data_IF_619344864740
#
_entry.id   IF_619344864740
#
_cell.length_a   1.000
_cell.length_b   1.000
_cell.length_c   1.000
_cell.angle_alpha   90.00
_cell.angle_beta   90.00
_cell.angle_gamma   90.00
#
_symmetry.space_group_name_H-M   'P 1'
#
loop_
_entity.id
_entity.type
_entity.pdbx_description
1 polymer ?
#
# COMPACT_ATOMS: atom_id res chain seq x y z
N UNK A 1 13.01 -18.44 8.06
CA UNK A 1 12.37 -17.50 7.16
C UNK A 1 11.24 -18.07 6.33
N UNK A 2 11.56 -18.77 5.56
CA UNK A 2 11.00 -19.37 4.51
C UNK A 2 9.54 -20.05 4.99
N UNK A 3 9.27 -20.60 6.06
CA UNK A 3 8.07 -20.93 6.96
C UNK A 3 6.99 -19.86 6.94
N UNK A 4 7.76 -18.70 7.43
CA UNK A 4 6.73 -17.71 7.96
C UNK A 4 6.09 -16.64 7.25
N UNK A 5 7.06 -16.36 5.97
CA UNK A 5 6.59 -16.29 4.71
C UNK A 5 5.67 -17.01 3.29
N UNK A 6 5.52 -18.08 3.96
CA UNK A 6 5.43 -18.98 2.66
C UNK A 6 3.39 -18.31 2.39
N UNK A 7 3.28 -18.15 1.20
CA UNK A 7 1.65 -17.74 0.52
C UNK A 7 2.03 -16.18 1.01
N UNK A 8 2.87 -15.34 1.66
CA UNK A 8 2.90 -14.20 1.83
C UNK A 8 2.59 -12.75 0.49
N UNK A 9 2.73 -11.75 1.33
CA UNK A 9 2.09 -10.81 0.29
C UNK A 9 2.82 -9.51 0.72
N UNK A 10 3.68 -8.96 -0.10
CA UNK A 10 4.20 -7.44 0.56
C UNK A 10 3.34 -6.44 -0.13
N UNK A 11 2.77 -5.88 0.43
CA UNK A 11 1.78 -5.06 -0.58
C UNK A 11 2.58 -3.21 -0.51
N UNK A 12 3.53 -3.22 -0.13
CA UNK A 12 4.14 -2.10 -0.34
C UNK A 12 5.79 -2.21 0.09
N UNK A 13 6.48 -1.96 -1.19
CA UNK A 13 7.69 -2.28 -1.09
C UNK A 13 8.45 -1.32 -2.31
N UNK A 14 9.77 -0.89 -2.33
CA UNK A 14 10.28 0.19 -3.41
C UNK A 14 11.25 -1.13 -3.72
N UNK A 15 11.49 -0.65 -5.18
CA UNK A 15 12.46 -1.70 -6.00
C UNK A 15 12.86 -0.74 -6.95
N UNK A 16 14.01 -0.74 -7.65
CA UNK A 16 14.54 -0.05 -9.10
C UNK A 16 14.12 -0.87 -10.05
N UNK A 17 14.10 -0.23 -11.40
CA UNK A 17 14.82 1.27 -11.65
C UNK A 17 13.68 2.34 -10.91
N UNK A 18 14.09 3.18 -10.35
CA UNK A 18 13.72 4.36 -9.98
C UNK A 18 14.51 5.49 -9.75
N UNK A 19 13.53 6.70 -9.72
CA UNK A 19 14.55 8.31 -9.46
C UNK A 19 15.13 8.45 -8.57
N UNK A 20 15.05 7.57 -7.59
CA UNK A 20 16.80 7.56 -6.94
C UNK A 20 17.25 5.92 -6.21
N UNK A 21 18.01 6.03 -5.51
CA UNK A 21 19.18 4.85 -5.38
C UNK A 21 18.29 3.72 -4.15
N UNK A 22 17.73 2.75 -4.74
CA UNK A 22 17.13 1.60 -4.31
C UNK A 22 18.16 0.49 -3.78
N UNK A 23 17.82 -0.49 -2.86
CA UNK A 23 18.44 -1.14 -2.17
C UNK A 23 19.09 -2.49 -3.05
N UNK A 24 17.85 -2.79 -3.92
CA UNK A 24 18.04 -3.78 -5.13
C UNK A 24 16.82 -3.74 -6.09
N UNK A 25 17.01 -4.05 -7.60
CA UNK A 25 16.13 -3.63 -8.60
C UNK A 25 14.95 -5.35 -8.42
N UNK A 26 14.02 -4.84 -9.05
CA UNK A 26 12.86 -5.40 -9.47
C UNK A 26 13.03 -6.80 -9.33
N UNK A 27 13.90 -7.30 -10.20
CA UNK A 27 14.06 -9.06 -10.64
C UNK A 27 15.23 -9.50 -9.14
N UNK A 28 15.82 -9.05 -8.41
CA UNK A 28 16.60 -8.68 -7.36
C UNK A 28 15.94 -9.54 -6.05
N UNK A 29 14.97 -8.50 -5.88
CA UNK A 29 13.78 -8.31 -4.92
C UNK A 29 12.92 -9.55 -5.06
N UNK A 30 12.61 -9.65 -6.34
CA UNK A 30 11.34 -10.80 -7.29
C UNK A 30 12.56 -12.51 -6.73
N UNK A 31 13.88 -12.56 -7.03
CA UNK A 31 14.22 -13.52 -6.73
C UNK A 31 14.19 -13.79 -5.01
N UNK A 32 14.57 -12.96 -4.52
CA UNK A 32 14.55 -12.80 -2.76
C UNK A 32 13.35 -13.01 -2.18
N UNK A 33 12.03 -12.62 -2.70
CA UNK A 33 10.65 -13.34 -2.40
C UNK A 33 10.47 -14.50 -2.93
N UNK A 34 10.57 -14.87 -4.32
CA UNK A 34 10.21 -16.15 -4.05
C UNK A 34 10.92 -17.37 -4.00
N UNK A 35 12.13 -16.99 -3.49
CA UNK A 35 13.12 -17.71 -2.29
C UNK A 35 12.55 -18.37 -0.67
N UNK A 36 12.00 -17.06 -0.39
CA UNK A 36 11.77 -16.79 0.67
C UNK A 36 10.08 -17.88 0.58
N UNK A 37 9.38 -18.00 -0.73
CA UNK A 37 8.34 -18.85 -0.41
C UNK A 37 6.81 -17.61 -1.05
N UNK A 38 7.15 -16.49 -0.89
CA UNK A 38 5.86 -15.90 -1.21
C UNK A 38 5.39 -15.55 -2.18
N UNK A 39 3.81 -15.17 -2.39
CA UNK A 39 2.88 -15.80 -3.08
C UNK A 39 3.33 -13.84 -4.58
N UNK A 40 3.44 -13.10 -3.73
CA UNK A 40 3.68 -12.07 -4.37
C UNK A 40 4.10 -10.57 -3.68
N UNK A 41 3.95 -9.80 -4.76
CA UNK A 41 4.49 -8.16 -4.19
C UNK A 41 3.92 -7.07 -5.08
N UNK A 42 3.86 -5.68 -4.34
CA UNK A 42 3.32 -4.52 -5.27
C UNK A 42 4.32 -3.50 -5.05
N UNK A 43 4.94 -3.30 -6.29
CA UNK A 43 6.05 -2.35 -6.72
C UNK A 43 5.30 -0.68 -6.75
N UNK A 44 6.22 0.24 -5.59
CA UNK A 44 5.89 1.50 -5.64
C UNK A 44 6.86 2.31 -5.95
N UNK A 45 6.65 3.14 -6.47
CA UNK A 45 7.46 4.11 -7.11
C UNK A 45 6.29 5.89 -6.55
N UNK A 46 7.50 6.68 -6.06
CA UNK A 46 6.42 7.77 -5.81
C UNK A 46 6.72 8.71 -7.16
N UNK A 47 7.10 8.25 -8.13
CA UNK A 47 7.19 9.10 -9.50
C UNK A 47 6.38 8.60 -10.47
N UNK A 48 6.22 7.93 -11.12
CA UNK A 48 5.87 6.92 -12.32
C UNK A 48 4.93 5.67 -11.96
N UNK A 49 3.91 5.22 -12.78
CA UNK A 49 3.70 3.98 -12.72
C UNK A 49 4.59 2.79 -13.09
N UNK A 50 4.33 1.79 -12.30
CA UNK A 50 5.17 0.37 -12.29
C UNK A 50 4.51 -0.56 -12.79
N UNK A 51 3.38 -0.61 -13.35
CA UNK A 51 2.96 -1.77 -14.48
C UNK A 51 3.50 -2.66 -14.88
N UNK A 52 4.19 -1.65 -15.79
CA UNK A 52 5.48 -2.17 -16.93
C UNK A 52 6.48 -3.01 -16.56
N UNK A 53 6.86 -2.22 -15.24
CA UNK A 53 7.74 -3.17 -14.22
C UNK A 53 7.80 -4.50 -13.72
N UNK A 54 6.21 -4.48 -13.26
CA UNK A 54 5.67 -5.75 -12.77
C UNK A 54 5.17 -6.68 -13.82
N UNK A 55 4.71 -6.40 -15.02
CA UNK A 55 4.28 -7.19 -15.93
C UNK A 55 5.53 -7.76 -16.66
N UNK A 56 7.01 -7.19 -16.54
CA UNK A 56 7.82 -7.67 -17.16
C UNK A 56 8.58 -9.13 -16.06
N UNK A 57 8.36 -8.24 -14.69
CA UNK A 57 8.58 -9.33 -13.46
C UNK A 57 8.14 -10.92 -13.43
N UNK A 58 6.63 -10.52 -14.19
CA UNK A 58 5.92 -11.57 -13.83
C UNK A 58 6.27 -12.99 -15.21
N UNK A 59 6.82 -12.38 -16.47
CA UNK A 59 7.45 -12.71 -16.97
C UNK A 59 8.92 -13.98 -16.91
N UNK A 60 9.21 -13.47 -15.88
CA UNK A 60 10.74 -14.49 -15.73
C UNK A 60 10.14 -15.45 -14.30
N UNK A 61 9.13 -14.68 -13.75
CA UNK A 61 9.02 -15.32 -12.24
C UNK A 61 7.26 -14.97 -12.61
N UNK A 62 6.64 -16.73 -13.19
CA UNK A 62 5.48 -16.38 -13.23
C UNK A 62 4.74 -17.06 -12.25
N UNK A 63 5.32 -17.73 -10.93
CA UNK A 63 4.29 -17.90 -10.14
C UNK A 63 4.67 -16.75 -8.99
N UNK A 64 4.89 -15.45 -9.02
CA UNK A 64 4.63 -14.59 -8.66
C UNK A 64 3.52 -13.74 -9.00
N UNK A 65 2.50 -13.28 -8.26
CA UNK A 65 1.74 -12.41 -8.22
C UNK A 65 2.13 -10.89 -8.02
N UNK A 66 2.87 -10.11 -8.96
CA UNK A 66 3.71 -8.91 -8.66
C UNK A 66 2.93 -7.86 -9.24
N UNK A 67 2.36 -6.64 -8.90
CA UNK A 67 1.03 -5.69 -9.11
C UNK A 67 1.79 -4.37 -9.50
N UNK A 68 1.32 -3.80 -9.65
CA UNK A 68 1.77 -1.81 -10.65
C UNK A 68 1.24 -1.38 -9.88
N UNK A 69 1.55 -0.27 -9.26
CA UNK A 69 0.47 0.92 -8.81
C UNK A 69 0.91 2.26 -9.53
N UNK A 70 0.04 3.13 -9.46
CA UNK A 70 0.40 4.87 -9.46
C UNK A 70 0.06 6.04 -8.71
N UNK A 71 0.93 6.63 -8.20
CA UNK A 71 0.75 7.59 -7.37
C UNK A 71 0.26 8.76 -7.69
N UNK A 72 -0.48 9.49 -6.96
CA UNK A 72 -1.03 11.02 -7.82
C UNK A 72 -0.27 12.26 -7.50
N UNK A 73 1.25 12.01 -7.71
CA UNK A 73 1.96 13.10 -7.93
C UNK A 73 2.49 14.01 -8.64
N UNK A 74 2.79 15.29 -8.50
CA UNK A 74 3.13 16.03 -9.46
C UNK A 74 4.02 15.46 -10.82
N UNK A 75 4.67 14.44 -10.77
CA UNK A 75 5.35 13.88 -11.68
C UNK A 75 4.45 13.36 -12.78
N UNK A 76 2.80 13.09 -12.37
CA UNK A 76 1.83 12.34 -13.20
C UNK A 76 0.55 13.09 -13.39
N UNK A 77 0.82 14.59 -12.97
CA UNK A 77 0.20 15.87 -12.99
C UNK A 77 -0.99 15.82 -11.81
N UNK A 78 -0.47 14.95 -10.78
CA UNK A 78 -1.19 15.41 -9.46
C UNK A 78 -2.70 14.42 -9.17
N UNK A 79 -3.57 15.18 -9.01
CA UNK A 79 -4.92 14.91 -9.29
C UNK A 79 -5.69 14.43 -10.68
N UNK A 80 -5.23 13.90 -11.47
CA UNK A 80 -5.07 13.50 -13.19
C UNK A 80 -5.96 12.61 -13.55
N UNK A 81 -7.30 12.74 -13.06
CA UNK A 81 -8.32 11.22 -14.32
C UNK A 81 -7.83 10.62 -14.92
N UNK A 82 -7.00 11.34 -16.33
CA UNK A 82 -6.78 10.64 -17.32
C UNK A 82 -5.77 9.81 -17.29
N UNK A 83 -4.68 10.51 -16.07
CA UNK A 83 -3.42 9.40 -15.86
C UNK A 83 -3.91 7.99 -14.97
N UNK A 84 -4.87 8.15 -14.48
CA UNK A 84 -5.49 6.69 -13.74
C UNK A 84 -6.45 6.34 -14.81
N UNK A 85 -6.93 6.45 -15.53
CA UNK A 85 -7.68 5.99 -16.66
C UNK A 85 -6.67 5.58 -17.50
N UNK A 86 -5.41 5.68 -18.07
CA UNK A 86 -4.83 5.24 -19.06
C UNK A 86 -3.60 4.28 -18.04
N UNK A 87 -3.92 4.45 -16.42
CA UNK A 87 -2.44 3.40 -15.81
C UNK A 87 -4.05 1.88 -15.49
N UNK A 88 -4.93 2.07 -15.46
CA UNK A 88 -6.07 1.18 -15.46
C UNK A 88 -5.94 0.12 -16.51
N UNK A 89 -6.02 0.63 -17.47
CA UNK A 89 -5.98 0.11 -19.24
C UNK A 89 -4.53 -0.23 -19.33
N UNK A 90 -3.33 0.07 -18.80
CA UNK A 90 -1.96 -0.32 -18.74
C UNK A 90 -1.87 -1.54 -17.28
N UNK A 91 -2.55 -1.94 -16.93
CA UNK A 91 -2.55 -3.05 -15.77
C UNK A 91 -1.81 -2.30 -14.08
N UNK A 92 -1.96 -1.01 -14.17
CA UNK A 92 -2.06 -1.23 -12.81
C UNK A 92 -3.46 -1.35 -11.45
N UNK A 93 -2.63 -2.04 -10.56
CA UNK A 93 -3.82 -2.29 -9.69
C UNK A 93 -4.02 -1.23 -8.27
N UNK A 94 -3.58 -1.10 -8.05
CA UNK A 94 -3.40 0.38 -6.93
C UNK A 94 -2.95 1.84 -7.17
N UNK A 95 -3.77 2.50 -6.41
CA UNK A 95 -3.87 3.66 -6.70
C UNK A 95 -3.65 4.64 -5.83
N UNK A 96 -2.27 5.21 -5.57
CA UNK A 96 -1.82 5.70 -4.39
C UNK A 96 -2.52 7.49 -4.47
N UNK A 97 -3.02 8.08 -3.12
CA UNK A 97 -3.50 9.34 -3.10
C UNK A 97 -1.72 10.21 -3.24
N UNK A 98 -1.53 11.48 -3.56
CA UNK A 98 -0.36 12.14 -3.24
C UNK A 98 0.49 11.55 -2.29
N UNK A 99 1.91 11.35 -2.36
CA UNK A 99 2.81 11.06 -1.14
C UNK A 99 3.76 12.34 -1.17
N UNK A 100 4.96 12.33 -1.87
CA UNK A 100 5.84 13.36 -1.66
C UNK A 100 5.38 14.78 -1.84
N UNK A 101 4.43 14.99 -2.57
CA UNK A 101 4.02 15.69 -3.33
C UNK A 101 2.27 16.60 -2.10
N UNK A 102 2.11 15.58 -1.49
CA UNK A 102 1.09 16.05 -0.59
C UNK A 102 1.06 17.15 0.31
N UNK A 103 0.20 17.86 0.51
CA UNK A 103 0.07 19.03 1.25
C UNK A 103 0.85 18.94 2.46
N UNK A 104 0.29 17.64 3.17
CA UNK A 104 0.57 17.23 4.71
C UNK A 104 2.32 17.48 4.48
N UNK A 105 2.68 16.86 3.91
CA UNK A 105 4.40 16.82 3.69
C UNK A 105 5.10 18.11 3.28
N UNK A 106 4.78 18.93 2.53
CA UNK A 106 5.24 19.93 1.83
C UNK A 106 5.12 21.19 2.46
N UNK A 107 3.66 21.74 3.16
CA UNK A 107 3.04 23.06 3.33
C UNK A 107 3.15 24.09 2.43
N UNK A 108 3.45 23.56 1.01
CA UNK A 108 3.67 24.74 0.37
C UNK A 108 2.18 25.17 -0.64
N UNK A 109 2.41 26.49 -1.24
CA UNK A 109 1.63 26.38 -2.47
C UNK A 109 1.25 25.58 -3.55
N UNK A 110 2.06 25.38 -3.78
CA UNK A 110 2.76 23.86 -4.83
C UNK A 110 1.89 22.54 -4.78
N UNK A 111 1.76 21.95 -3.14
CA UNK A 111 1.52 20.99 -2.61
C UNK A 111 0.35 20.50 -3.46
N UNK A 112 0.04 19.31 -3.16
CA UNK A 112 -1.37 18.71 -4.26
C UNK A 112 -2.31 18.30 -1.96
N UNK A 113 -3.21 19.17 -2.74
CA UNK A 113 -4.34 19.01 -1.49
C UNK A 113 -5.48 18.51 -2.13
N UNK A 114 -6.26 17.64 -1.49
CA UNK A 114 -7.29 16.75 -1.13
C UNK A 114 -8.24 17.33 -0.74
N UNK A 115 -8.04 17.87 0.53
CA UNK A 115 -9.67 18.08 1.19
C UNK A 115 -9.17 19.90 1.53
N UNK A 116 -9.69 20.70 1.82
CA UNK A 116 -10.17 22.30 1.12
C UNK A 116 -11.18 22.89 1.52
N UNK A 117 -11.58 23.47 2.94
CA UNK A 117 -12.81 23.86 3.20
C UNK A 117 -14.12 22.97 3.16
N UNK A 118 -13.98 21.65 3.86
CA UNK A 118 -14.59 20.69 3.87
C UNK A 118 -15.18 20.22 2.52
N UNK A 119 -14.46 20.99 1.50
CA UNK A 119 -14.53 19.99 0.21
C UNK A 119 -13.54 19.12 -0.49
N UNK A 120 -13.99 18.30 -1.19
CA UNK A 120 -12.94 17.36 -2.00
C UNK A 120 -12.40 18.11 -2.82
N UNK A 121 -10.98 18.05 -3.59
CA UNK A 121 -10.62 18.73 -4.70
C UNK A 121 -11.34 18.32 -6.02
N UNK A 122 -11.41 19.07 -6.92
CA UNK A 122 -11.81 18.84 -8.44
C UNK A 122 -11.32 17.67 -8.56
N UNK A 123 -11.84 16.65 -9.52
CA UNK A 123 -11.70 15.38 -9.69
C UNK A 123 -11.13 13.95 -9.37
N UNK A 124 -11.42 14.63 -7.95
CA UNK A 124 -11.48 13.29 -6.92
C UNK A 124 -12.89 12.54 -7.29
N UNK A 125 -13.85 12.88 -7.85
CA UNK A 125 -14.97 11.94 -7.88
C UNK A 125 -14.84 10.93 -8.85
N UNK A 126 -14.07 11.89 -10.18
CA UNK A 126 -13.98 11.02 -11.05
C UNK A 126 -12.88 9.71 -11.21
N UNK A 127 -11.56 10.19 -10.32
CA UNK A 127 -11.28 9.27 -10.08
C UNK A 127 -11.56 7.84 -9.15
N UNK A 128 -11.99 8.47 -8.20
CA UNK A 128 -13.00 7.36 -7.85
C UNK A 128 -13.97 6.25 -8.73
N UNK A 129 -14.37 7.07 -9.32
CA UNK A 129 -15.19 6.21 -10.44
C UNK A 129 -14.21 5.46 -11.29
N UNK A 130 -13.52 5.82 -11.83
CA UNK A 130 -12.47 5.42 -12.41
C UNK A 130 -11.85 3.69 -11.82
N UNK A 131 -11.51 4.19 -10.44
CA UNK A 131 -10.36 3.36 -9.51
C UNK A 131 -12.14 2.23 -9.68
N UNK A 132 -13.20 2.71 -9.24
CA UNK A 132 -14.51 1.57 -8.67
C UNK A 132 -14.77 0.62 -10.21
N UNK A 133 -14.59 1.33 -11.14
CA UNK A 133 -14.82 0.47 -12.35
C UNK A 133 -14.12 -0.11 -12.69
N UNK A 134 -12.93 0.02 -12.70
CA UNK A 134 -11.81 -0.99 -12.57
C UNK A 134 -11.33 -2.03 -11.84
N UNK A 135 -12.09 -2.45 -10.55
CA UNK A 135 -11.63 -2.68 -9.35
C UNK A 135 -10.55 -2.63 -9.20
N UNK A 136 -9.78 -1.42 -9.05
CA UNK A 136 -8.59 -1.30 -8.25
C UNK A 136 -8.41 -0.84 -6.89
N UNK A 137 -7.51 -0.72 -6.35
CA UNK A 137 -7.59 -0.59 -4.51
C UNK A 137 -7.32 0.90 -4.71
N UNK A 138 -7.79 1.76 -3.94
CA UNK A 138 -7.35 3.23 -3.32
C UNK A 138 -6.67 3.22 -2.22
N UNK A 139 -5.51 3.95 -2.19
CA UNK A 139 -4.63 3.54 -0.94
C UNK A 139 -4.46 5.43 -0.50
N UNK A 140 -4.77 5.54 0.50
CA UNK A 140 -4.70 6.91 1.18
C UNK A 140 -2.96 7.65 0.97
N UNK A 141 -2.20 7.38 0.14
CA UNK A 141 -0.34 7.86 0.45
C UNK A 141 -0.87 8.31 1.51
N UNK A 142 0.37 10.00 1.33
CA UNK A 142 0.95 10.52 2.46
C UNK A 142 -0.19 11.79 2.45
N UNK A 143 -1.47 12.02 2.88
CA UNK A 143 -2.54 12.53 2.86
C UNK A 143 -2.54 12.43 4.54
N UNK A 144 -3.42 13.68 4.84
CA UNK A 144 -3.52 14.57 6.60
C UNK A 144 -4.51 13.17 6.74
N UNK A 145 -5.12 12.69 7.98
CA UNK A 145 -5.94 11.83 8.72
C UNK A 145 -7.11 12.28 8.11
N UNK A 146 -7.33 13.63 8.27
CA UNK A 146 -8.89 13.83 8.28
C UNK A 146 -9.04 13.76 6.48
N UNK A 147 -8.21 14.25 5.78
CA UNK A 147 -8.45 14.06 4.67
C UNK A 147 -8.53 12.47 4.09
N UNK A 148 -7.93 11.52 4.39
CA UNK A 148 -7.85 10.40 4.47
C UNK A 148 -9.34 9.77 4.91
N UNK A 149 -9.74 10.31 6.07
CA UNK A 149 -11.54 9.94 6.52
C UNK A 149 -12.31 10.50 5.83
N UNK A 150 -12.22 11.84 5.44
CA UNK A 150 -13.15 12.68 4.08
C UNK A 150 -13.13 11.45 2.42
N UNK A 151 -12.10 11.03 2.39
CA UNK A 151 -11.24 10.29 0.98
C UNK A 151 -12.38 9.21 0.67
N UNK A 152 -12.27 8.62 2.53
CA UNK A 152 -12.89 6.90 2.44
C UNK A 152 -14.11 6.91 2.23
N UNK A 153 -14.84 8.25 3.40
CA UNK A 153 -16.49 7.87 3.07
C UNK A 153 -17.32 8.71 1.95
N UNK A 154 -15.96 9.42 1.26
CA UNK A 154 -16.78 9.52 -0.58
C UNK A 154 -16.58 8.50 -1.63
N UNK A 155 -15.41 7.74 -0.99
CA UNK A 155 -15.10 6.61 -1.61
C UNK A 155 -16.13 5.24 -1.27
N UNK A 156 -16.24 5.17 -0.31
CA UNK A 156 -18.10 4.26 0.26
C UNK A 156 -18.80 4.62 -0.11
N UNK A 157 -19.34 6.52 -0.31
CA UNK A 157 -20.63 6.50 -0.92
C UNK A 157 -20.72 6.49 -2.45
N UNK A 158 -19.75 6.06 -3.17
CA UNK A 158 -19.20 5.56 -4.85
C UNK A 158 -19.44 4.07 -4.77
N UNK A 159 -19.69 3.61 -3.82
CA UNK A 159 -19.43 1.68 -3.68
C UNK A 159 -17.96 1.14 -3.86
N UNK A 160 -16.43 1.95 -3.82
CA UNK A 160 -15.91 1.64 -3.84
C UNK A 160 -15.84 0.73 -2.42
N UNK A 161 -14.53 -0.60 -2.49
CA UNK A 161 -14.77 -1.50 -1.51
C UNK A 161 -13.01 -2.14 -1.51
N UNK A 162 -12.79 -1.64 -2.23
CA UNK A 162 -10.73 -2.06 -1.72
C UNK A 162 -10.13 -0.67 -1.67
N UNK A 163 -9.88 -0.30 0.03
CA UNK A 163 -9.51 0.84 0.38
C UNK A 163 -8.14 0.01 1.27
N UNK A 164 -7.11 1.42 1.43
CA UNK A 164 -5.89 0.68 2.31
C UNK A 164 -5.63 2.23 2.77
N UNK A 165 -5.89 2.58 4.19
CA UNK A 165 -4.81 3.45 4.69
C UNK A 165 -3.26 3.29 5.40
N UNK A 166 -2.52 3.78 4.09
CA UNK A 166 -1.33 3.53 4.01
C UNK A 166 -0.49 4.13 5.71
N UNK A 167 0.48 3.08 5.96
CA UNK A 167 1.77 3.15 6.95
C UNK A 167 0.81 4.05 8.02
N UNK A 168 -0.17 4.10 8.82
CA UNK A 168 -0.94 4.67 9.81
C UNK A 168 -0.51 5.04 11.03
N UNK A 169 0.97 4.45 11.01
CA UNK A 169 1.62 5.06 12.21
C UNK A 169 2.73 5.87 12.15
N UNK A 170 3.25 5.88 10.57
CA UNK A 170 3.87 6.99 10.21
C UNK A 170 3.43 8.51 10.92
N UNK A 171 4.75 8.87 10.98
CA UNK A 171 4.31 10.58 11.75
C UNK A 171 3.58 11.30 11.24
N UNK A 172 3.71 11.61 9.33
CA UNK A 172 3.03 12.54 8.96
C UNK A 172 2.14 12.05 8.64
N UNK A 173 1.48 11.15 9.13
CA UNK A 173 0.22 10.41 8.51
C UNK A 173 -0.52 9.58 9.74
N UNK A 174 0.63 10.17 10.81
CA UNK A 174 -0.10 9.49 11.91
C UNK A 174 -1.52 9.72 12.28
N UNK A 175 -2.57 8.67 12.24
CA UNK A 175 -3.87 7.91 12.40
C UNK A 175 -3.80 7.73 14.14
N UNK A 176 -5.07 8.48 14.87
CA UNK A 176 -5.32 7.62 15.95
C UNK A 176 -5.88 6.64 15.96
N UNK A 177 -5.84 5.76 17.22
CA UNK A 177 -6.86 4.25 17.40
C UNK A 177 -8.26 4.51 16.88
N UNK A 178 -9.00 5.32 17.68
CA UNK A 178 -10.26 6.44 16.93
C UNK A 178 -10.36 6.46 15.53
N UNK A 179 -9.32 7.31 15.08
CA UNK A 179 -9.57 7.52 13.63
C UNK A 179 -9.47 5.93 12.77
N UNK A 180 -8.43 5.61 13.19
CA UNK A 180 -8.38 4.08 12.82
C UNK A 180 -9.36 3.41 12.50
N UNK A 181 -10.41 3.20 13.44
CA UNK A 181 -11.34 2.46 13.94
C UNK A 181 -13.23 3.03 12.64
N UNK A 182 -12.54 4.65 12.61
CA UNK A 182 -13.48 5.22 11.42
C UNK A 182 -13.02 4.90 9.86
N UNK A 183 -12.01 4.63 9.68
CA UNK A 183 -11.24 4.20 8.17
C UNK A 183 -11.85 2.51 7.96
N UNK A 184 -11.55 1.88 8.88
CA UNK A 184 -12.31 -0.04 9.40
C UNK A 184 -13.77 0.28 9.33
N UNK A 185 -14.63 1.56 9.49
CA UNK A 185 -16.01 1.58 9.47
C UNK A 185 -16.27 2.24 8.14
N UNK A 186 -15.50 2.79 7.05
CA UNK A 186 -15.10 2.82 6.05
C UNK A 186 -14.78 1.67 5.15
N UNK A 187 -14.68 0.41 5.77
CA UNK A 187 -14.36 -0.64 4.74
C UNK A 187 -12.71 -0.53 4.26
N UNK A 188 -12.19 0.22 4.86
CA UNK A 188 -10.48 0.43 4.82
C UNK A 188 -9.84 -0.59 5.65
N UNK A 189 -8.66 -1.41 4.76
CA UNK A 189 -7.99 -1.97 5.53
C UNK A 189 -6.77 -1.10 6.20
N UNK A 190 -5.72 -0.87 7.16
CA UNK A 190 -4.83 -0.47 8.09
C UNK A 190 -3.65 -1.18 7.92
N UNK A 191 -2.72 -0.81 7.02
CA UNK A 191 -1.51 -0.93 6.55
C UNK A 191 -0.50 -0.40 7.59
N UNK A 192 0.14 -1.35 8.00
CA UNK A 192 1.08 -1.47 8.77
C UNK A 192 2.71 -1.97 8.46
N UNK A 193 3.74 -1.02 8.61
CA UNK A 193 4.87 -1.25 7.85
C UNK A 193 6.37 -1.58 8.47
N UNK A 194 7.10 -2.15 8.22
CA UNK A 194 8.16 -2.52 8.92
C UNK A 194 9.15 -1.27 9.28
N UNK A 195 9.00 -0.54 8.29
CA UNK A 195 10.16 0.90 8.17
C UNK A 195 9.18 2.09 9.48
N UNK A 196 8.56 1.67 10.21
CA UNK A 196 8.17 2.41 11.33
C UNK A 196 8.66 1.91 12.43
N UNK A 197 8.73 0.27 12.50
CA UNK A 197 9.11 -0.42 13.32
C UNK A 197 10.70 -0.22 13.59
N UNK A 198 11.63 -0.01 11.98
CA UNK A 198 12.85 0.38 11.88
C UNK A 198 13.10 1.82 12.58
N UNK A 199 12.46 3.12 12.07
CA UNK A 199 11.94 3.69 12.56
C UNK A 199 11.76 4.17 14.06
N UNK A 200 11.36 3.54 14.40
CA UNK A 200 10.92 3.21 15.67
C UNK A 200 10.14 4.18 16.55
N UNK A 201 9.08 4.36 15.41
CA UNK A 201 7.89 5.11 14.79
C UNK A 201 6.36 4.48 15.52
N UNK A 202 6.58 3.07 15.64
CA UNK A 202 5.85 1.98 16.43
C UNK A 202 6.27 1.39 17.13
N UNK A 203 6.39 0.46 18.01
CA UNK A 203 6.77 -0.77 18.64
C UNK A 203 6.23 -1.85 18.67
N UNK A 204 6.55 -3.09 18.63
CA UNK A 204 5.95 -4.42 18.03
C UNK A 204 4.56 -4.37 19.33
N UNK A 205 5.15 -4.39 20.29
CA UNK A 205 4.24 -4.64 21.26
C UNK A 205 2.85 -3.71 21.74
N UNK A 206 3.28 -2.30 20.29
CA UNK A 206 1.70 -1.40 20.15
C UNK A 206 0.90 -1.80 18.99
N UNK A 207 1.62 -2.31 18.05
CA UNK A 207 1.16 -3.09 16.76
C UNK A 207 0.28 -4.66 17.36
N UNK A 208 0.73 -5.28 18.44
CA UNK A 208 0.13 -6.19 18.82
C UNK A 208 -1.04 -6.14 19.59
N UNK A 209 -0.80 -5.06 20.43
CA UNK A 209 -2.13 -4.34 21.32
C UNK A 209 -3.33 -3.79 19.72
N UNK A 210 -2.78 -3.00 18.89
CA UNK A 210 -3.81 -2.52 17.95
C UNK A 210 -4.33 -3.86 17.42
N UNK A 211 -3.89 -4.79 17.18
CA UNK A 211 -4.07 -6.05 16.51
C UNK A 211 -5.33 -6.84 17.44
N UNK A 212 -5.13 -6.35 18.71
CA UNK A 212 -5.92 -7.43 19.62
C UNK A 212 -7.27 -6.31 19.73
N UNK A 213 -7.08 -5.07 19.69
CA UNK A 213 -8.31 -4.26 19.89
C UNK A 213 -9.35 -3.93 18.06
N UNK A 214 -8.16 -4.06 17.23
CA UNK A 214 -9.36 -3.67 15.76
C UNK A 214 -9.90 -5.06 15.25
N UNK A 215 -8.76 -5.76 15.18
CA UNK A 215 -9.07 -7.21 14.53
C UNK A 215 -7.99 -7.23 13.41
N UNK A 216 -7.11 -8.12 12.95
CA UNK A 216 -6.11 -8.78 11.92
C UNK A 216 -6.79 -8.87 10.63
N UNK A 217 -8.53 -9.02 10.63
CA UNK A 217 -9.51 -9.07 9.40
C UNK A 217 -9.28 -7.55 8.86
N UNK A 218 -8.62 -6.97 9.77
CA UNK A 218 -8.97 -4.98 9.25
C UNK A 218 -7.27 -4.43 8.55
N UNK A 219 -6.80 -5.52 8.64
CA UNK A 219 -5.09 -5.51 8.90
C UNK A 219 -4.20 -5.92 7.57
N UNK A 220 -3.39 -4.80 7.07
CA UNK A 220 -1.95 -5.59 6.18
C UNK A 220 -0.62 -5.63 6.69
N UNK A 221 0.24 -6.19 6.70
CA UNK A 221 1.37 -6.13 6.92
C UNK A 221 2.69 -5.85 6.02
N UNK A 222 3.26 -4.90 5.21
CA UNK A 222 3.75 -4.72 4.33
C UNK A 222 5.72 -3.79 4.98
N UNK A 223 6.40 -4.22 3.87
CA UNK A 223 7.74 -3.54 4.63
C UNK A 223 7.92 -2.46 4.24
N UNK A 224 6.80 -1.27 3.10
CA UNK A 224 7.80 -0.22 2.83
C UNK A 224 9.07 0.09 2.69
N UNK A 225 10.17 -1.25 2.53
CA UNK A 225 11.57 -0.80 2.12
C UNK A 225 11.77 -0.81 0.67
N UNK A 226 13.56 -1.10 0.88
CA UNK A 226 13.64 -0.52 -0.77
C UNK A 226 14.51 0.19 -0.62
N UNK A 227 14.86 1.46 0.70
CA UNK A 227 15.95 2.46 0.53
C UNK A 227 17.34 1.76 0.87
N UNK A 228 18.44 2.20 0.02
CA UNK A 228 19.64 2.06 -0.16
C UNK A 228 20.43 1.49 1.70
N UNK A 229 19.93 2.07 2.20
CA UNK A 229 20.33 2.29 3.46
C UNK A 229 19.50 1.30 4.91
N UNK A 230 18.67 0.85 4.04
CA UNK A 230 17.68 -0.10 5.14
C UNK A 230 18.06 -1.62 4.44
N UNK A 231 17.70 -2.62 5.83
CA UNK A 231 17.64 -4.04 5.50
C UNK A 231 16.99 -4.47 4.10
N UNK A 232 17.41 -5.64 3.75
CA UNK A 232 16.96 -6.16 2.72
C UNK A 232 15.32 -6.61 3.08
N UNK A 233 14.42 -6.57 2.20
CA UNK A 233 12.93 -6.28 2.11
C UNK A 233 12.71 -7.89 3.19
N UNK A 234 12.84 -9.26 2.23
CA UNK A 234 12.06 -10.50 2.46
C UNK A 234 12.76 -11.02 3.98
N UNK A 235 14.17 -10.50 4.33
CA UNK A 235 14.85 -10.60 5.38
C UNK A 235 14.12 -9.86 6.92
N UNK A 236 14.10 -8.95 6.50
CA UNK A 236 13.41 -8.05 7.95
C UNK A 236 12.01 -8.30 7.99
N UNK A 237 11.20 -8.44 6.37
CA UNK A 237 9.58 -8.77 6.87
C UNK A 237 9.48 -10.03 7.63
N UNK A 238 10.12 -11.24 7.33
CA UNK A 238 10.46 -12.54 8.12
C UNK A 238 11.13 -12.37 9.57
N UNK A 239 12.04 -11.67 9.66
CA UNK A 239 11.72 -11.05 10.88
C UNK A 239 10.92 -9.92 12.00
N UNK A 240 10.31 -9.21 11.22
CA UNK A 240 9.00 -8.93 11.71
C UNK A 240 7.74 -9.06 12.15
N UNK A 241 7.83 -10.22 11.16
CA UNK A 241 6.58 -11.18 11.56
C UNK A 241 6.98 -11.97 12.72
N UNK A 242 8.22 -12.38 12.72
CA UNK A 242 8.35 -13.11 13.97
C UNK A 242 8.68 -12.64 15.37
N UNK A 243 9.01 -11.19 15.38
CA UNK A 243 8.50 -10.74 16.53
C UNK A 243 7.23 -10.37 17.16
N UNK A 244 6.10 -10.16 15.65
CA UNK A 244 4.62 -10.07 16.47
C UNK A 244 4.43 -11.88 17.08
N UNK A 245 4.97 -12.93 16.41
CA UNK A 245 4.44 -14.11 16.95
C UNK A 245 5.20 -14.12 18.89
N UNK A 246 6.36 -13.77 18.69
CA UNK A 246 7.05 -13.52 20.09
C UNK A 246 6.24 -12.68 21.11
N UNK A 247 5.13 -11.38 20.55
CA UNK A 247 4.59 -10.52 21.07
C UNK A 247 2.88 -11.28 21.56
N UNK A 248 2.97 -12.30 21.44
CA UNK A 248 1.39 -13.09 20.86
C UNK A 248 0.58 -12.83 20.18
N UNK A 249 0.66 -12.40 19.22
CA UNK A 249 -0.11 -12.72 17.81
C UNK A 249 0.38 -13.83 17.56
N UNK A 250 -0.88 -13.99 17.31
CA UNK A 250 -1.14 -16.07 16.35
C UNK A 250 -0.98 -16.26 15.09
N UNK A 251 -0.56 -17.44 14.73
CA UNK A 251 -0.07 -17.67 13.88
C UNK A 251 -1.62 -17.05 12.58
N UNK A 252 -2.49 -16.98 12.95
CA UNK A 252 -3.88 -17.63 12.56
C UNK A 252 -3.88 -15.75 12.10
N UNK A 253 -4.00 -14.62 12.87
CA UNK A 253 -3.77 -13.84 12.82
C UNK A 253 -2.85 -12.92 11.80
N UNK A 254 -1.64 -13.50 12.00
CA UNK A 254 -0.43 -13.02 10.79
C UNK A 254 -0.42 -13.66 9.89
N UNK A 255 -1.34 -14.51 9.52
CA UNK A 255 -1.65 -14.81 8.28
C UNK A 255 -2.60 -14.72 7.56
N UNK A 256 -3.55 -13.95 8.40
CA UNK A 256 -4.71 -13.15 7.90
C UNK A 256 -3.98 -12.17 6.94
N UNK A 257 -3.38 -11.42 8.02
CA UNK A 257 -2.53 -10.18 7.34
C UNK A 257 -2.12 -9.63 6.72
N UNK A 258 -1.12 -11.11 6.44
CA UNK A 258 0.33 -10.71 5.24
C UNK A 258 -0.04 -11.86 4.01
N UNK A 259 -1.17 -12.54 4.19
CA UNK A 259 -1.14 -13.59 3.31
C UNK A 259 -2.81 -13.36 2.73
N UNK A 260 -4.51 -14.01 3.74
CA UNK A 260 -5.43 -13.86 3.32
C UNK A 260 -5.91 -12.01 3.14
N UNK A 261 -5.99 -11.13 3.78
CA UNK A 261 -6.47 -9.74 3.39
C UNK A 261 -5.40 -9.20 1.99
N UNK A 262 -4.46 -9.19 2.39
CA UNK A 262 -3.60 -9.00 0.65
C UNK A 262 -4.36 -9.62 -0.89
N UNK A 263 -4.26 -11.24 -0.28
CA UNK A 263 -5.20 -11.66 -1.75
C UNK A 263 -6.39 -11.33 -1.96
N UNK A 264 -7.06 -11.42 -0.76
CA UNK A 264 -8.65 -10.83 -1.38
C UNK A 264 -8.67 -9.36 -1.90
N UNK A 265 -7.13 -8.53 -1.39
CA UNK A 265 -7.30 -7.08 -1.70
C UNK A 265 -6.88 -7.00 -3.34
N UNK A 266 -5.83 -7.58 -3.85
CA UNK A 266 -5.29 -8.17 -5.58
C UNK A 266 -6.37 -8.78 -6.18
N UNK A 267 -6.71 -10.26 -5.37
CA UNK A 267 -7.68 -10.68 -6.64
C UNK A 267 -8.73 -9.24 -7.14
N UNK A 268 -9.02 -9.65 -8.43
CA UNK A 268 -9.82 -8.80 -9.01
C UNK A 268 -11.29 -9.90 -9.42
N UNK A 269 -12.52 -9.18 -9.43
CA UNK A 269 -13.81 -10.14 -9.80
C UNK A 269 -13.82 -10.10 -11.39
N UNK A 270 -13.06 -8.66 -12.13
CA UNK A 270 -12.87 -8.39 -13.71
C UNK A 270 -12.04 -9.66 -14.38
N UNK A 271 -12.60 -10.52 -14.93
CA UNK A 271 -11.74 -10.95 -15.62
C UNK A 271 -11.50 -10.19 -16.85
N UNK A 272 -10.64 -9.08 -17.04
CA UNK A 272 -9.83 -9.01 -18.20
C UNK A 272 -8.53 -9.59 -17.82
N UNK A 273 -8.53 -10.47 -19.35
CA UNK A 273 -6.86 -11.19 -19.19
C UNK A 273 -5.83 -9.78 -19.72
N UNK A 274 -5.44 -9.47 -18.62
CA UNK A 274 -4.29 -8.43 -19.06
C UNK A 274 -3.32 -9.17 -19.61
N UNK A 275 -3.03 -8.56 -21.19
CA UNK A 275 -2.21 -8.98 -22.24
C UNK A 275 -0.89 -9.52 -21.39
#
# INVERSE_FOLDING_TARGET
MKQILQGAYDMHVHAGPDVIDRKMDDLELAAAYNAAGMKGFVIKSHYFDTAGRAYLVRKLFPDLNVVGTLVLNHSVGGLNPEAVEKAARYGVRLVFMPTIDAWNMLHTESSVRILKDGRLADGIDEILEIIRDNDMILCSGHIAPEETLALFGRAQEKGLRKLIATHVEWPPVRASLEMQKQYVGCGAFLEHCVINILAGSLSVEELASQIREIGAEHMILSTDLGQASNPEPAAAFAEYAGLLLDAGVSENELRTMIAANPEQLITTSLCREAF
#
